data_IF_265520603347
#
_entry.id   IF_265520603347
#
_cell.length_a   1.000
_cell.length_b   1.000
_cell.length_c   1.000
_cell.angle_alpha   90.00
_cell.angle_beta   90.00
_cell.angle_gamma   90.00
#
_symmetry.space_group_name_H-M   'P 1'
#
loop_
_entity.id
_entity.type
_entity.pdbx_description
1 polymer ?
#
# COMPACT_ATOMS: atom_id res chain seq x y z
N UNK A 1 -6.68 25.66 17.64
CA UNK A 1 -5.75 25.94 17.34
C UNK A 1 -4.48 24.97 17.45
N UNK A 2 -3.99 24.72 16.23
CA UNK A 2 -2.69 23.26 15.90
C UNK A 2 -1.43 24.39 16.67
N UNK A 3 -0.60 23.75 17.56
CA UNK A 3 1.06 24.26 17.69
C UNK A 3 1.74 23.07 17.55
N UNK A 4 2.90 23.71 16.67
CA UNK A 4 4.34 22.77 16.19
C UNK A 4 5.22 22.61 17.71
N UNK A 5 5.65 22.05 18.32
CA UNK A 5 6.61 21.48 18.69
C UNK A 5 7.84 20.53 18.20
N UNK A 6 8.88 21.24 18.35
CA UNK A 6 10.71 20.44 17.63
C UNK A 6 11.53 19.71 18.86
N UNK A 7 11.46 18.61 18.46
CA UNK A 7 12.85 18.27 19.72
C UNK A 7 13.69 17.96 18.57
N UNK A 8 15.23 17.99 19.01
CA UNK A 8 16.06 17.44 18.12
C UNK A 8 16.64 16.61 19.35
N UNK A 9 17.75 15.36 18.74
CA UNK A 9 18.01 14.33 19.12
C UNK A 9 19.34 13.83 18.38
N UNK A 10 20.20 12.97 19.17
CA UNK A 10 21.36 12.27 17.86
C UNK A 10 21.98 11.21 18.43
N UNK A 11 22.63 10.19 17.62
CA UNK A 11 22.74 9.09 17.82
C UNK A 11 24.06 8.26 16.32
N UNK A 12 24.60 7.66 16.85
CA UNK A 12 25.82 6.93 15.81
C UNK A 12 25.50 5.53 15.56
N UNK A 13 25.41 5.82 14.44
CA UNK A 13 25.10 4.47 13.32
C UNK A 13 25.47 3.79 12.43
N UNK A 14 25.98 2.86 12.34
CA UNK A 14 26.41 2.51 10.78
C UNK A 14 25.46 1.78 10.03
N UNK A 15 25.89 1.57 8.43
CA UNK A 15 25.50 0.93 7.77
C UNK A 15 25.87 0.49 6.46
N UNK A 16 25.74 -0.07 5.56
CA UNK A 16 26.26 -0.61 3.91
C UNK A 16 25.06 -0.79 3.49
N UNK A 17 25.08 0.00 2.16
CA UNK A 17 23.82 -0.13 0.93
C UNK A 17 23.99 -1.29 0.28
N UNK A 18 23.31 -1.99 -0.20
CA UNK A 18 23.27 -3.05 -1.16
C UNK A 18 23.07 -2.83 -2.65
N UNK A 19 23.71 -3.22 -3.57
CA UNK A 19 23.63 -2.64 -4.65
C UNK A 19 23.53 -1.24 -5.36
N UNK A 20 24.38 -0.65 -4.55
CA UNK A 20 24.58 1.24 -4.37
C UNK A 20 26.29 0.95 -4.89
N UNK A 21 26.24 2.11 -6.06
CA UNK A 21 27.35 2.36 -6.57
C UNK A 21 27.92 3.23 -5.80
N UNK A 22 28.21 3.92 -5.40
CA UNK A 22 28.39 5.36 -4.51
C UNK A 22 29.22 4.99 -2.97
N UNK A 23 29.68 5.44 -2.26
CA UNK A 23 30.84 5.13 -1.06
C UNK A 23 29.67 4.48 -0.10
N UNK A 24 28.13 4.75 0.15
CA UNK A 24 27.68 4.01 1.20
C UNK A 24 27.48 2.53 0.92
N UNK A 25 28.20 2.01 -0.22
CA UNK A 25 27.95 0.24 -0.20
C UNK A 25 29.01 -0.44 1.04
N UNK A 26 30.29 0.89 1.40
CA UNK A 26 30.62 -0.22 2.26
C UNK A 26 30.11 0.11 3.64
N UNK A 27 30.69 -0.64 4.54
CA UNK A 27 29.92 -0.54 5.73
C UNK A 27 30.99 0.89 6.89
N UNK A 28 30.32 1.37 7.18
CA UNK A 28 30.41 2.54 7.79
C UNK A 28 29.87 3.43 8.62
N UNK A 29 30.30 4.55 9.22
CA UNK A 29 29.09 5.20 10.40
C UNK A 29 28.88 6.63 10.29
N UNK A 30 27.75 6.97 10.39
CA UNK A 30 27.26 8.41 11.05
C UNK A 30 27.04 9.04 12.30
N UNK A 31 27.04 10.10 12.23
CA UNK A 31 26.68 11.10 13.68
C UNK A 31 25.40 11.76 12.94
N UNK A 32 24.38 10.98 13.24
CA UNK A 32 22.75 11.38 12.63
C UNK A 32 22.25 12.30 14.15
N UNK A 33 21.42 13.34 13.20
CA UNK A 33 21.05 14.12 13.98
C UNK A 33 19.75 14.27 13.62
N UNK A 34 18.18 13.48 14.55
CA UNK A 34 17.40 13.90 14.26
C UNK A 34 16.16 14.63 14.84
N UNK A 35 15.45 15.47 13.68
CA UNK A 35 14.56 16.56 14.42
C UNK A 35 12.90 15.81 14.31
N UNK A 36 12.32 15.97 15.49
CA UNK A 36 11.24 15.36 15.69
C UNK A 36 10.16 16.64 16.19
N UNK A 37 9.44 16.99 14.87
CA UNK A 37 8.45 17.85 15.17
C UNK A 37 7.13 17.32 15.04
N UNK A 38 6.09 17.31 16.34
CA UNK A 38 4.70 16.79 16.34
C UNK A 38 3.77 18.34 16.47
N UNK A 39 2.67 17.71 15.86
CA UNK A 39 1.71 18.93 15.85
C UNK A 39 0.53 18.53 16.49
N UNK A 40 -0.28 19.48 17.51
CA UNK A 40 -1.70 18.90 18.32
C UNK A 40 -2.56 20.72 18.78
N UNK A 41 -3.68 20.28 19.53
CA UNK A 41 -4.05 20.72 19.97
C UNK A 41 -3.45 20.91 21.74
N UNK A 42 -3.00 22.33 22.25
CA UNK A 42 -3.05 22.41 23.37
C UNK A 42 -4.39 21.97 24.45
N UNK A 43 -2.93 21.10 25.86
CA UNK A 43 -4.22 20.86 26.68
C UNK A 43 -4.92 21.65 27.54
N UNK A 44 -6.47 21.37 27.05
CA UNK A 44 -7.27 22.76 28.14
C UNK A 44 -7.84 22.65 29.25
N UNK A 45 -7.67 21.37 29.65
CA UNK A 45 -8.26 20.86 30.88
C UNK A 45 -6.95 21.37 32.07
N UNK A 46 -7.65 22.43 32.79
CA UNK A 46 -6.80 23.28 33.77
C UNK A 46 -6.42 22.23 35.21
N UNK A 47 -6.94 21.04 35.47
CA UNK A 47 -6.96 20.33 36.32
C UNK A 47 -5.32 19.38 36.04
N UNK A 48 -5.36 19.46 34.67
CA UNK A 48 -4.40 18.58 34.00
C UNK A 48 -2.44 18.98 34.38
N UNK A 49 -1.64 18.54 34.67
CA UNK A 49 -0.38 18.85 35.42
C UNK A 49 0.48 19.83 33.65
N UNK A 50 -0.44 19.17 32.63
CA UNK A 50 -0.23 19.54 31.45
C UNK A 50 -0.57 20.19 30.63
N UNK A 51 -1.60 20.95 31.23
CA UNK A 51 -2.40 22.06 31.27
C UNK A 51 -1.85 23.32 29.89
N UNK A 52 -1.96 23.55 28.92
CA UNK A 52 -1.38 24.18 27.77
C UNK A 52 -0.27 23.52 27.33
N UNK A 53 0.21 22.97 27.43
CA UNK A 53 1.19 21.81 26.53
C UNK A 53 0.52 20.93 25.36
N UNK A 54 1.09 21.06 24.02
CA UNK A 54 0.65 20.03 23.12
C UNK A 54 1.34 18.98 23.39
N UNK A 55 2.61 18.28 24.08
CA UNK A 55 3.19 17.09 24.72
C UNK A 55 4.08 17.82 25.63
N UNK A 56 4.62 17.15 26.45
CA UNK A 56 6.08 17.27 27.19
C UNK A 56 6.91 17.00 26.58
N UNK A 57 8.19 17.53 26.66
CA UNK A 57 9.41 17.77 25.50
C UNK A 57 10.22 16.31 26.44
N UNK A 58 9.58 15.92 27.63
CA UNK A 58 9.72 14.50 28.69
C UNK A 58 9.38 13.54 27.95
N UNK A 59 7.86 13.44 27.58
CA UNK A 59 7.62 12.57 27.37
C UNK A 59 7.98 12.05 25.75
N UNK A 60 8.15 13.49 25.11
CA UNK A 60 8.58 12.98 23.40
C UNK A 60 9.65 12.42 23.76
N UNK A 61 10.77 12.73 24.64
CA UNK A 61 12.12 12.14 24.80
C UNK A 61 12.03 11.08 25.09
N UNK A 62 11.55 10.56 25.91
CA UNK A 62 11.06 9.19 26.42
C UNK A 62 10.47 8.12 25.31
N UNK A 63 10.04 8.48 24.52
CA UNK A 63 9.09 8.15 23.01
C UNK A 63 10.19 7.89 22.11
N UNK A 64 10.87 8.71 21.85
CA UNK A 64 12.28 8.84 20.55
C UNK A 64 13.58 7.81 21.14
N UNK A 65 13.44 8.15 22.48
CA UNK A 65 14.49 7.43 23.06
C UNK A 65 14.39 5.70 22.59
N UNK A 66 13.49 5.44 23.56
CA UNK A 66 12.59 3.89 23.26
C UNK A 66 12.78 3.74 21.93
N UNK A 67 12.35 4.57 21.15
CA UNK A 67 11.59 3.73 19.56
C UNK A 67 12.93 3.90 18.84
N UNK A 68 13.79 4.77 18.89
CA UNK A 68 14.75 5.21 17.84
C UNK A 68 16.49 5.14 19.01
N UNK A 69 16.61 5.71 19.88
CA UNK A 69 18.15 5.92 19.88
C UNK A 69 18.75 4.70 20.51
N UNK A 70 17.73 4.06 21.63
CA UNK A 70 17.59 2.99 22.32
C UNK A 70 18.07 1.71 21.17
N UNK A 71 17.20 1.65 20.32
CA UNK A 71 17.53 1.29 18.84
C UNK A 71 18.47 1.14 18.33
N UNK A 72 19.03 2.08 17.35
CA UNK A 72 19.93 2.67 16.43
C UNK A 72 21.39 2.98 16.84
N UNK A 73 21.23 3.49 18.37
CA UNK A 73 22.57 4.16 18.56
C UNK A 73 23.86 3.05 19.07
N UNK A 74 25.05 3.22 18.47
CA UNK A 74 25.75 2.63 18.27
C UNK A 74 25.78 1.26 17.81
N UNK A 75 24.53 0.85 16.17
CA UNK A 75 24.38 -0.39 16.12
C UNK A 75 24.70 -0.07 14.58
N UNK A 76 24.53 -1.34 14.16
CA UNK A 76 24.94 -1.73 12.49
C UNK A 76 23.73 -2.11 11.89
N UNK A 77 22.88 -1.13 11.04
CA UNK A 77 22.03 -1.29 10.10
C UNK A 77 22.02 -2.51 8.73
N UNK A 78 21.43 -3.18 8.88
CA UNK A 78 21.88 -3.92 7.24
C UNK A 78 19.58 -4.52 6.76
N UNK A 79 20.10 -4.44 5.48
CA UNK A 79 18.76 -4.80 4.81
C UNK A 79 18.49 -6.44 5.36
N UNK A 80 17.65 -7.26 6.02
CA UNK A 80 17.47 -8.22 5.83
C UNK A 80 17.27 -8.92 4.70
N UNK A 81 17.00 -8.26 3.48
CA UNK A 81 16.64 -9.01 2.02
C UNK A 81 17.30 -8.62 1.77
N UNK A 82 18.57 -8.56 1.77
CA UNK A 82 19.82 -8.59 0.97
C UNK A 82 21.22 -9.57 1.46
N UNK A 83 21.86 -9.99 0.57
CA UNK A 83 23.26 -10.86 0.72
C UNK A 83 23.84 -10.22 2.31
N UNK A 84 23.07 -8.51 2.56
CA UNK A 84 24.12 -8.41 3.83
C UNK A 84 23.69 -9.12 5.03
N UNK A 85 22.10 -10.34 4.72
CA UNK A 85 21.48 -10.91 5.92
C UNK A 85 22.73 -11.84 6.67
N UNK A 86 23.62 -12.74 5.72
CA UNK A 86 24.30 -13.48 6.10
C UNK A 86 25.76 -12.59 6.97
N UNK A 87 25.83 -11.10 6.52
CA UNK A 87 27.18 -10.68 7.47
C UNK A 87 26.58 -10.14 8.40
N UNK A 88 25.24 -10.07 8.37
CA UNK A 88 24.90 -9.50 10.24
C UNK A 88 24.39 -10.60 11.06
N UNK A 89 24.02 -11.77 10.33
CA UNK A 89 24.58 -13.02 11.39
C UNK A 89 25.67 -13.46 11.65
N UNK A 90 26.36 -13.20 11.29
CA UNK A 90 28.06 -13.18 11.42
C UNK A 90 28.21 -12.47 12.58
N UNK A 91 28.02 -10.97 12.59
CA UNK A 91 28.74 -9.91 12.98
C UNK A 91 27.60 -9.92 14.35
N UNK A 92 26.66 -10.38 14.64
CA UNK A 92 25.58 -10.86 15.62
C UNK A 92 26.02 -11.66 16.39
N UNK A 93 26.51 -13.15 15.78
CA UNK A 93 27.67 -14.50 16.49
C UNK A 93 28.73 -14.01 16.76
N UNK A 94 29.39 -12.87 16.65
CA UNK A 94 30.80 -11.85 16.87
C UNK A 94 30.45 -11.18 18.23
N UNK A 95 29.03 -10.77 18.57
CA UNK A 95 28.62 -9.70 19.82
C UNK A 95 28.33 -9.06 19.25
N UNK A 96 28.78 -8.55 17.78
CA UNK A 96 28.11 -6.75 17.80
C UNK A 96 26.45 -6.70 17.65
N UNK A 97 26.41 -5.65 18.02
CA UNK A 97 25.06 -4.74 17.91
C UNK A 97 24.85 -4.66 16.39
N UNK A 98 23.79 -5.33 16.41
CA UNK A 98 23.20 -5.29 14.89
C UNK A 98 21.59 -5.14 14.53
N UNK A 99 21.46 -4.72 13.83
CA UNK A 99 19.77 -4.64 13.03
C UNK A 99 19.40 -4.89 12.09
N UNK A 100 18.36 -6.02 11.55
CA UNK A 100 18.08 -6.44 10.73
C UNK A 100 16.78 -5.26 10.31
N UNK A 101 17.02 -4.21 9.33
CA UNK A 101 15.62 -3.90 8.89
C UNK A 101 14.93 -4.44 7.63
N UNK A 102 13.74 -4.40 7.40
CA UNK A 102 13.27 -4.99 6.34
C UNK A 102 13.08 -3.77 5.29
N UNK A 103 14.07 -3.25 5.10
CA UNK A 103 14.38 -2.30 4.23
C UNK A 103 15.82 -1.75 4.20
N UNK A 104 16.53 -1.03 3.12
CA UNK A 104 17.21 -0.57 3.03
C UNK A 104 17.82 0.60 3.31
N UNK A 105 18.81 0.61 4.76
CA UNK A 105 19.22 1.99 5.75
C UNK A 105 19.88 2.76 5.24
N UNK A 106 18.86 3.87 4.08
CA UNK A 106 19.13 4.99 3.79
C UNK A 106 18.58 6.02 4.49
N UNK A 107 18.85 7.43 4.26
CA UNK A 107 18.10 8.28 5.71
C UNK A 107 16.73 8.11 5.11
N UNK A 108 16.38 8.26 3.79
CA UNK A 108 15.03 8.24 3.23
C UNK A 108 13.95 7.02 3.88
N UNK A 109 14.78 5.82 4.07
CA UNK A 109 13.66 4.84 4.72
C UNK A 109 13.69 4.76 5.94
N UNK A 110 14.88 5.10 6.29
CA UNK A 110 14.44 4.81 7.96
C UNK A 110 13.92 5.97 8.70
N UNK A 111 13.83 7.63 7.55
CA UNK A 111 13.00 8.73 8.39
C UNK A 111 11.39 8.09 8.18
N UNK A 112 11.23 7.69 7.17
CA UNK A 112 9.99 6.85 7.69
C UNK A 112 9.54 6.06 8.40
N UNK A 113 10.47 5.05 8.53
CA UNK A 113 10.18 4.16 9.52
C UNK A 113 10.07 4.52 10.86
N UNK A 114 10.80 5.92 11.38
CA UNK A 114 11.29 6.94 12.88
C UNK A 114 9.58 7.55 12.62
N UNK A 115 9.01 7.82 11.56
CA UNK A 115 7.81 8.92 11.47
C UNK A 115 6.81 7.55 12.42
N UNK A 116 6.98 6.85 11.55
CA UNK A 116 5.66 5.47 11.85
C UNK A 116 5.85 5.09 13.73
N UNK A 117 7.00 4.79 13.86
CA UNK A 117 7.32 4.18 14.91
C UNK A 117 6.82 5.21 16.29
N UNK A 118 7.33 6.39 15.88
CA UNK A 118 7.03 7.57 16.99
C UNK A 118 5.01 8.07 16.90
N UNK A 119 4.78 7.59 16.00
CA UNK A 119 3.39 7.86 16.02
C UNK A 119 2.60 7.08 16.11
N UNK A 120 2.92 5.84 16.58
CA UNK A 120 2.61 4.36 17.22
C UNK A 120 2.27 4.99 18.59
N UNK A 121 3.26 5.86 19.31
CA UNK A 121 3.30 6.02 20.36
C UNK A 121 2.67 7.04 21.20
N UNK A 122 2.71 8.42 19.91
CA UNK A 122 1.77 9.58 20.32
C UNK A 122 0.34 9.55 21.22
N UNK A 123 0.03 10.24 21.87
CA UNK A 123 -1.10 10.44 21.94
C UNK A 123 -2.39 10.65 20.71
N UNK A 124 -3.54 10.15 20.87
CA UNK A 124 -4.59 10.67 19.66
C UNK A 124 -4.69 11.95 19.48
N UNK A 125 -4.27 13.22 19.71
CA UNK A 125 -4.22 14.15 19.80
C UNK A 125 -3.49 15.15 19.37
N UNK A 126 -2.52 14.05 19.21
CA UNK A 126 -0.61 14.67 18.66
C UNK A 126 -0.48 13.78 17.69
N UNK A 127 0.25 14.38 16.37
CA UNK A 127 0.52 13.54 15.77
C UNK A 127 1.84 14.20 14.95
N UNK A 128 2.45 13.33 14.57
CA UNK A 128 4.26 13.76 13.96
C UNK A 128 3.69 14.63 12.67
N UNK A 129 4.46 15.70 12.98
CA UNK A 129 4.07 17.30 11.58
C UNK A 129 5.39 16.64 10.73
N UNK A 130 6.63 16.37 11.28
CA UNK A 130 7.93 16.50 10.26
C UNK A 130 8.59 16.01 11.32
N UNK A 131 9.64 15.30 10.22
CA UNK A 131 11.00 14.44 10.31
C UNK A 131 11.75 14.78 9.97
N UNK A 132 13.06 15.20 10.61
CA UNK A 132 14.41 15.17 9.54
C UNK A 132 15.41 14.11 10.03
N UNK A 133 16.08 13.97 9.03
CA UNK A 133 17.16 12.96 9.84
C UNK A 133 18.83 14.02 8.75
N UNK A 134 19.77 14.06 9.37
CA UNK A 134 20.97 14.15 9.24
C UNK A 134 21.76 12.98 8.97
N UNK A 135 22.44 12.46 8.14
CA UNK A 135 23.45 11.92 7.90
C UNK A 135 24.56 12.97 7.84
N UNK A 136 24.45 14.23 7.50
CA UNK A 136 25.80 14.92 7.45
C UNK A 136 25.29 16.29 7.77
N UNK A 137 25.94 17.51 8.40
CA UNK A 137 26.08 18.68 8.44
C UNK A 137 25.02 19.49 7.70
N UNK A 138 25.13 19.04 6.43
CA UNK A 138 24.20 19.58 5.45
C UNK A 138 23.13 19.42 4.21
N UNK A 139 23.14 17.48 5.14
CA UNK A 139 21.96 17.24 3.77
C UNK A 139 21.00 16.36 5.03
N UNK A 140 19.86 16.17 4.69
CA UNK A 140 19.59 15.29 5.47
C UNK A 140 17.82 15.04 4.50
N UNK A 141 17.13 13.56 5.04
CA UNK A 141 15.79 13.40 4.92
C UNK A 141 15.29 13.97 5.35
N UNK A 142 13.93 14.48 4.71
CA UNK A 142 12.38 15.18 5.49
C UNK A 142 11.61 13.95 5.15
N UNK A 143 10.69 13.77 6.25
CA UNK A 143 9.20 13.46 6.03
C UNK A 143 8.50 13.91 6.99
N UNK A 144 7.38 14.44 6.08
CA UNK A 144 6.74 15.65 6.17
C UNK A 144 5.19 15.22 6.20
N UNK A 145 3.95 15.03 7.18
CA UNK A 145 2.76 14.68 7.22
C UNK A 145 2.03 14.88 5.73
N UNK A 146 1.66 16.26 5.46
CA UNK A 146 1.33 17.04 4.23
C UNK A 146 1.71 16.28 3.05
N UNK A 147 2.39 15.68 2.60
CA UNK A 147 3.23 14.89 1.76
C UNK A 147 2.89 13.40 2.00
N UNK A 148 2.71 12.70 3.12
CA UNK A 148 2.08 11.74 3.13
C UNK A 148 0.70 11.74 4.15
N UNK A 149 -0.01 12.10 3.76
CA UNK A 149 -1.51 12.64 4.42
C UNK A 149 -2.43 11.20 3.92
N UNK A 150 -1.88 10.61 2.64
CA UNK A 150 -2.47 9.40 2.35
C UNK A 150 -2.15 8.52 3.64
N UNK A 151 -0.81 8.59 3.51
CA UNK A 151 -0.42 7.08 4.32
C UNK A 151 -0.27 7.12 5.56
N UNK A 152 -0.43 8.25 6.37
CA UNK A 152 -0.78 8.49 8.12
C UNK A 152 -2.64 8.95 8.37
N UNK A 153 -3.46 9.57 7.04
CA UNK A 153 -4.45 9.30 7.19
C UNK A 153 -5.27 8.45 7.15
N UNK A 154 -4.66 7.35 6.29
CA UNK A 154 -5.20 5.99 5.80
C UNK A 154 -5.68 5.14 6.90
N UNK A 155 -5.11 5.37 8.22
CA UNK A 155 -5.77 4.43 9.10
C UNK A 155 -7.16 5.31 9.20
N UNK A 156 -7.91 5.00 8.71
CA UNK A 156 -8.91 5.92 8.99
C UNK A 156 -10.00 5.55 10.39
N UNK A 157 -10.73 6.14 10.83
CA UNK A 157 -11.75 5.62 12.01
C UNK A 157 -12.19 4.11 11.64
N UNK A 158 -12.27 3.97 10.12
CA UNK A 158 -13.14 2.76 9.33
C UNK A 158 -11.35 1.61 9.16
N UNK A 159 -10.84 2.37 9.49
CA UNK A 159 -9.20 0.75 9.33
C UNK A 159 -8.72 0.41 10.35
N UNK A 160 -9.02 1.26 11.60
CA UNK A 160 -8.34 1.00 13.08
C UNK A 160 -8.39 -0.36 13.53
N UNK A 161 -10.20 -0.55 13.54
CA UNK A 161 -10.67 -1.97 14.07
C UNK A 161 -10.90 -2.86 13.15
N UNK A 162 -10.19 -2.64 11.93
CA UNK A 162 -10.60 -4.20 10.74
C UNK A 162 -9.22 -5.12 11.12
N UNK A 163 -9.10 -5.87 10.71
CA UNK A 163 -8.51 -7.38 11.18
C UNK A 163 -7.65 -7.31 9.75
N UNK A 164 -8.87 -7.74 8.74
CA UNK A 164 -8.50 -8.37 6.99
C UNK A 164 -8.83 -6.81 6.39
N UNK A 165 -7.77 -6.25 5.84
CA UNK A 165 -7.94 -5.61 4.15
C UNK A 165 -7.85 -6.64 3.37
N UNK A 166 -8.71 -6.09 2.35
CA UNK A 166 -9.03 -7.15 0.82
C UNK A 166 -9.13 -5.66 -0.22
N UNK A 167 -7.88 -6.07 -1.01
CA UNK A 167 -7.57 -5.11 -2.33
C UNK A 167 -8.09 -5.57 -3.71
N UNK A 168 -9.00 -4.73 -4.33
CA UNK A 168 -9.12 -4.88 -5.81
C UNK A 168 -7.83 -5.05 -6.52
N UNK A 169 -7.40 -5.24 -7.19
CA UNK A 169 -5.98 -5.05 -8.20
C UNK A 169 -6.17 -4.09 -8.87
N UNK A 170 -6.89 -3.87 -10.14
CA UNK A 170 -6.69 -3.02 -11.24
C UNK A 170 -7.56 -1.58 -10.88
N UNK A 171 -6.65 -0.65 -10.80
CA UNK A 171 -7.20 0.99 -10.53
C UNK A 171 -7.05 1.13 -8.87
N UNK A 172 -6.16 -0.04 -8.30
CA UNK A 172 -5.99 0.20 -6.64
C UNK A 172 -4.10 -0.29 -6.49
N UNK A 173 -3.82 -1.25 -6.86
CA UNK A 173 -2.62 -1.95 -6.57
C UNK A 173 -2.28 -1.34 -7.54
N UNK A 174 -2.03 -1.36 -9.07
CA UNK A 174 -1.56 -1.45 -9.99
C UNK A 174 -2.54 -0.41 -11.31
N UNK A 175 -1.84 0.25 -12.27
CA UNK A 175 -2.84 0.05 -13.21
C UNK A 175 -2.35 -0.15 -14.43
N UNK A 176 -3.20 -1.42 -14.62
CA UNK A 176 -3.35 -2.49 -15.65
C UNK A 176 -4.82 -2.43 -16.09
N UNK A 177 -5.61 -1.32 -16.21
CA UNK A 177 -6.38 -1.10 -16.64
C UNK A 177 -6.20 -0.43 -18.34
N UNK A 178 -5.53 0.02 -18.18
CA UNK A 178 -5.42 0.41 -19.70
C UNK A 178 -4.61 -0.67 -20.49
N UNK A 179 -4.18 -1.64 -20.07
CA UNK A 179 -3.54 -2.88 -21.00
C UNK A 179 -5.36 -4.16 -21.75
N UNK A 180 -6.19 -3.45 -20.54
CA UNK A 180 -7.21 -4.48 -20.85
C UNK A 180 -7.90 -3.57 -22.12
N UNK A 181 -7.97 -2.08 -22.04
CA UNK A 181 -8.26 -1.19 -22.69
C UNK A 181 -8.00 -1.95 -24.20
N UNK A 182 -6.85 -1.57 -24.52
CA UNK A 182 -5.79 -2.37 -25.42
C UNK A 182 -6.10 -3.54 -26.38
N UNK A 183 -6.09 -4.64 -24.84
CA UNK A 183 -7.09 -5.76 -25.09
C UNK A 183 -8.44 -5.96 -26.57
N UNK A 184 -9.24 -5.05 -25.39
CA UNK A 184 -10.42 -4.80 -25.93
C UNK A 184 -10.71 -4.56 -27.05
N UNK A 185 -9.60 -3.28 -27.19
CA UNK A 185 -10.13 -2.16 -28.54
C UNK A 185 -9.54 -3.31 -29.57
N UNK A 186 -8.52 -4.04 -29.69
CA UNK A 186 -7.87 -4.38 -30.72
C UNK A 186 -9.05 -5.43 -31.16
N UNK A 187 -9.98 -6.15 -30.22
CA UNK A 187 -10.80 -7.19 -30.10
C UNK A 187 -11.54 -6.81 -30.97
N UNK A 188 -12.42 -5.59 -30.68
CA UNK A 188 -13.12 -4.86 -31.15
C UNK A 188 -13.44 -4.30 -32.26
N UNK A 189 -12.24 -3.79 -32.87
CA UNK A 189 -11.86 -4.22 -34.30
C UNK A 189 -12.07 -4.59 -35.38
N UNK A 190 -11.62 -6.16 -34.67
CA UNK A 190 -11.96 -7.47 -35.72
C UNK A 190 -13.75 -7.44 -35.80
N UNK A 191 -14.65 -6.87 -35.19
CA UNK A 191 -15.88 -6.57 -35.31
C UNK A 191 -16.68 -5.83 -36.18
N UNK A 192 -15.54 -4.93 -36.22
CA UNK A 192 -15.55 -3.52 -36.86
C UNK A 192 -16.02 -2.04 -35.44
N UNK A 193 -16.21 -2.55 -34.63
CA UNK A 193 -16.56 -1.73 -33.63
C UNK A 193 -15.77 -0.78 -32.84
N UNK A 194 -15.28 0.39 -32.69
CA UNK A 194 -14.41 1.34 -32.44
C UNK A 194 -14.88 1.55 -30.46
N UNK A 195 -14.27 1.28 -29.87
CA UNK A 195 -14.04 1.02 -28.52
C UNK A 195 -13.53 2.30 -28.20
N UNK A 196 -14.37 3.10 -27.41
CA UNK A 196 -14.30 4.67 -27.25
C UNK A 196 -13.93 4.16 -25.78
N UNK A 197 -13.17 5.01 -25.14
CA UNK A 197 -12.57 5.21 -23.55
C UNK A 197 -13.95 5.42 -22.65
N UNK A 198 -15.12 6.12 -23.06
CA UNK A 198 -16.08 6.33 -22.10
C UNK A 198 -16.95 4.90 -22.56
N UNK A 199 -17.25 4.26 -23.71
CA UNK A 199 -17.85 2.87 -23.02
C UNK A 199 -16.74 1.84 -22.24
N UNK A 200 -15.39 1.98 -22.32
CA UNK A 200 -14.60 0.98 -21.75
C UNK A 200 -14.75 1.37 -20.28
N UNK A 201 -15.09 2.29 -19.82
CA UNK A 201 -15.77 2.33 -18.59
C UNK A 201 -16.52 1.90 -18.14
N UNK A 202 -17.32 0.87 -18.71
CA UNK A 202 -18.45 -0.14 -18.73
C UNK A 202 -18.11 -1.29 -18.61
N UNK A 203 -16.62 -1.63 -18.79
CA UNK A 203 -16.27 -2.98 -18.87
C UNK A 203 -15.20 -3.38 -17.14
N UNK A 204 -14.97 -1.94 -16.85
CA UNK A 204 -14.37 -1.94 -15.30
C UNK A 204 -14.64 -2.81 -14.63
N UNK A 205 -13.93 -3.42 -13.90
CA UNK A 205 -13.95 -4.70 -13.18
C UNK A 205 -15.13 -5.40 -13.51
N UNK A 206 -15.61 -5.42 -14.22
CA UNK A 206 -16.69 -6.89 -15.39
C UNK A 206 -15.38 -8.19 -15.74
N UNK A 207 -16.28 -8.94 -15.57
CA UNK A 207 -15.48 -10.19 -16.09
C UNK A 207 -14.75 -10.78 -17.48
N UNK A 208 -14.60 -11.25 -17.92
CA UNK A 208 -14.28 -11.61 -19.29
C UNK A 208 -15.07 -11.70 -20.47
N UNK A 209 -15.83 -12.64 -19.94
CA UNK A 209 -16.97 -12.96 -20.79
C UNK A 209 -17.97 -12.07 -20.78
N UNK A 210 -18.50 -11.50 -19.67
CA UNK A 210 -19.18 -10.40 -19.85
C UNK A 210 -19.15 -9.26 -20.26
N UNK A 211 -17.34 -8.85 -20.74
CA UNK A 211 -16.74 -7.83 -21.48
C UNK A 211 -17.04 -8.47 -22.43
N UNK A 212 -16.67 -9.28 -23.12
CA UNK A 212 -16.86 -9.82 -24.57
C UNK A 212 -18.41 -9.41 -25.36
N UNK A 213 -19.38 -10.25 -24.02
CA UNK A 213 -20.93 -9.91 -24.67
C UNK A 213 -21.38 -8.44 -24.86
N UNK A 214 -20.88 -7.54 -23.63
CA UNK A 214 -20.99 -6.35 -23.83
C UNK A 214 -20.61 -6.06 -25.50
N UNK A 215 -19.55 -6.10 -25.50
CA UNK A 215 -18.38 -5.53 -26.88
C UNK A 215 -19.37 -6.09 -28.29
N UNK A 216 -19.78 -7.19 -28.00
CA UNK A 216 -20.27 -7.80 -29.35
C UNK A 216 -22.09 -7.23 -29.32
N UNK A 217 -22.59 -7.37 -28.03
CA UNK A 217 -23.72 -6.67 -28.59
C UNK A 217 -23.81 -5.06 -28.93
N UNK A 218 -22.73 -4.21 -28.32
CA UNK A 218 -22.42 -3.05 -29.08
C UNK A 218 -22.16 -2.82 -30.26
N UNK A 219 -21.24 -3.74 -31.11
CA UNK A 219 -20.80 -4.46 -31.95
C UNK A 219 -22.45 -4.81 -33.26
N UNK A 220 -23.29 -5.33 -32.60
CA UNK A 220 -24.50 -6.05 -32.99
C UNK A 220 -23.87 -6.99 -33.59
N UNK A 221 -23.00 -7.75 -32.98
CA UNK A 221 -22.86 -9.06 -33.48
C UNK A 221 -23.28 -10.37 -32.56
N UNK A 222 -23.19 -11.79 -32.94
CA UNK A 222 -23.12 -12.53 -32.44
C UNK A 222 -22.21 -13.87 -32.63
N UNK A 223 -22.20 -14.85 -32.09
CA UNK A 223 -20.68 -15.33 -32.17
C UNK A 223 -21.26 -17.21 -31.76
N UNK A 224 -20.71 -17.90 -32.35
CA UNK A 224 -21.31 -19.30 -31.97
C UNK A 224 -20.09 -19.34 -30.51
N UNK A 225 -20.57 -21.08 -29.33
CA UNK A 225 -19.84 -20.97 -28.84
C UNK A 225 -18.66 -21.02 -29.07
N UNK A 226 -17.89 -21.64 -29.48
CA UNK A 226 -16.16 -21.91 -30.22
C UNK A 226 -15.87 -20.65 -30.21
N UNK A 227 -16.03 -19.81 -31.31
CA UNK A 227 -15.68 -18.81 -31.80
C UNK A 227 -15.54 -17.64 -30.45
N UNK A 228 -16.80 -17.63 -29.77
CA UNK A 228 -17.26 -16.96 -28.12
C UNK A 228 -15.27 -17.13 -27.40
N UNK A 229 -15.27 -18.12 -27.44
CA UNK A 229 -14.34 -19.02 -26.65
C UNK A 229 -12.97 -18.41 -26.86
N UNK A 230 -12.71 -19.13 -28.39
CA UNK A 230 -11.60 -18.94 -29.13
C UNK A 230 -11.14 -17.19 -29.01
N UNK A 231 -12.42 -16.32 -29.36
CA UNK A 231 -11.96 -14.67 -29.04
C UNK A 231 -11.75 -14.38 -27.71
N UNK A 232 -12.71 -14.76 -26.69
CA UNK A 232 -12.25 -15.05 -25.19
C UNK A 232 -10.62 -14.98 -24.78
N UNK A 233 -9.91 -15.82 -25.71
CA UNK A 233 -9.38 -17.06 -25.66
C UNK A 233 -7.86 -15.54 -25.74
N UNK A 234 -8.49 -15.27 -27.09
CA UNK A 234 -7.19 -14.77 -27.50
C UNK A 234 -6.91 -13.06 -27.22
N UNK A 235 -8.08 -12.27 -26.82
CA UNK A 235 -7.93 -11.40 -25.62
C UNK A 235 -7.00 -11.49 -25.04
N UNK A 236 -6.85 -12.66 -24.14
CA UNK A 236 -6.38 -12.89 -22.65
C UNK A 236 -4.88 -13.08 -23.87
N UNK A 237 -4.47 -13.66 -24.33
CA UNK A 237 -2.98 -13.68 -25.16
C UNK A 237 -2.73 -11.99 -25.48
N UNK A 238 -3.46 -11.40 -26.05
CA UNK A 238 -2.90 -9.95 -26.36
C UNK A 238 -3.07 -8.92 -24.80
N UNK A 239 -3.67 -9.58 -23.71
CA UNK A 239 -3.42 -8.91 -22.58
C UNK A 239 -2.25 -9.31 -21.36
N UNK A 240 -1.65 -10.51 -22.19
CA UNK A 240 -0.33 -11.13 -21.37
C UNK A 240 0.74 -10.65 -22.01
N UNK A 241 0.63 -10.26 -23.26
CA UNK A 241 1.61 -9.85 -24.17
C UNK A 241 2.23 -8.07 -23.40
N UNK A 242 1.23 -7.78 -22.99
CA UNK A 242 1.41 -6.31 -22.17
C UNK A 242 1.99 -6.65 -20.97
N UNK A 243 1.02 -7.43 -20.29
CA UNK A 243 1.45 -7.57 -18.51
C UNK A 243 2.75 -8.08 -18.46
N UNK A 244 2.80 -9.68 -19.59
CA UNK A 244 4.42 -10.03 -18.80
C UNK A 244 5.46 -8.94 -18.90
N UNK A 245 5.94 -8.02 -19.70
CA UNK A 245 6.80 -7.23 -18.96
C UNK A 245 6.89 -5.85 -17.81
N UNK A 246 5.41 -5.94 -17.29
CA UNK A 246 5.40 -5.14 -16.44
C UNK A 246 6.78 -5.32 -15.37
N UNK A 247 6.47 -4.07 -14.46
CA UNK A 247 7.75 -4.47 -13.02
C UNK A 247 6.75 -3.31 -12.08
N UNK A 248 7.43 -2.98 -10.91
CA UNK A 248 6.87 -2.17 -10.04
C UNK A 248 6.94 -1.14 -10.26
N UNK A 249 7.16 -0.30 -11.20
CA UNK A 249 6.29 1.20 -11.88
C UNK A 249 5.54 0.87 -12.58
N UNK A 250 4.39 -0.47 -12.67
CA UNK A 250 2.71 -0.27 -12.75
C UNK A 250 2.21 -0.37 -11.67
N UNK A 251 2.73 -0.25 -10.46
CA UNK A 251 2.21 0.26 -8.88
C UNK A 251 1.78 1.58 -8.99
N UNK A 252 0.23 1.47 -8.02
CA UNK A 252 -0.06 2.91 -7.80
C UNK A 252 0.90 3.94 -6.75
N UNK A 253 1.15 4.84 -7.15
CA UNK A 253 2.19 5.30 -5.59
C UNK A 253 1.78 5.04 -5.00
N UNK A 254 2.78 5.07 -3.61
CA UNK A 254 2.21 4.39 -2.19
C UNK A 254 1.88 3.42 -1.76
N UNK A 255 1.74 2.17 -2.83
CA UNK A 255 1.01 1.06 -2.27
C UNK A 255 1.98 0.16 -1.65
N UNK A 256 3.22 -0.16 -2.54
CA UNK A 256 4.26 -1.01 -1.76
C UNK A 256 4.20 -0.19 0.18
N UNK A 257 4.90 0.59 0.29
CA UNK A 257 4.67 1.14 1.33
C UNK A 257 3.42 1.06 2.15
N UNK A 258 2.25 1.09 1.48
CA UNK A 258 1.09 0.84 2.56
C UNK A 258 0.74 -0.54 2.75
N UNK A 259 1.48 -1.61 1.70
CA UNK A 259 1.28 -2.77 2.28
C UNK A 259 2.36 -3.16 3.05
N UNK A 260 3.28 -2.63 3.47
CA UNK A 260 4.79 -2.73 4.41
C UNK A 260 3.91 -2.28 5.94
N UNK A 261 3.44 -0.93 5.66
CA UNK A 261 2.70 -0.78 6.78
C UNK A 261 1.47 -2.09 7.42
N UNK A 262 0.80 -2.04 6.74
CA UNK A 262 -0.40 -3.09 7.06
C UNK A 262 0.08 -4.46 7.71
N UNK A 263 1.24 -5.00 7.15
CA UNK A 263 1.88 -5.87 7.74
C UNK A 263 2.68 -5.78 8.73
N UNK A 264 3.07 -4.52 9.09
CA UNK A 264 3.63 -4.33 10.34
C UNK A 264 2.78 -3.72 11.55
N UNK A 265 1.70 -3.62 11.36
CA UNK A 265 0.45 -3.65 12.20
C UNK A 265 -0.34 -4.95 12.41
N UNK A 266 0.40 -6.36 12.03
CA UNK A 266 -0.55 -7.36 11.92
C UNK A 266 -1.50 -7.61 11.30
N UNK A 267 -1.53 -6.97 10.21
CA UNK A 267 -3.38 -6.76 9.33
C UNK A 267 -2.60 -8.04 8.37
N UNK A 268 -4.08 -8.51 7.99
CA UNK A 268 -4.26 -9.54 7.14
C UNK A 268 -4.38 -9.32 6.03
N UNK A 269 -4.00 -9.53 4.56
CA UNK A 269 -4.21 -9.06 3.61
C UNK A 269 -4.81 -9.86 2.22
N UNK A 270 -5.30 -9.47 1.80
CA UNK A 270 -5.75 -10.59 0.82
C UNK A 270 -6.35 -9.74 -0.43
N UNK A 271 -5.83 -10.55 -1.81
CA UNK A 271 -6.97 -10.16 -2.92
C UNK A 271 -7.90 -10.53 -3.07
N UNK A 272 -9.00 -9.86 -3.71
CA UNK A 272 -10.22 -9.82 -4.31
C UNK A 272 -10.61 -9.26 -5.89
N UNK A 273 -10.20 -9.99 -6.79
CA UNK A 273 -10.00 -9.51 -8.11
C UNK A 273 -10.69 -10.68 -9.20
N UNK A 274 -11.72 -9.50 -10.24
CA UNK A 274 -12.00 -10.67 -11.18
C UNK A 274 -11.18 -10.88 -12.63
N UNK A 275 -9.86 -10.48 -11.95
CA UNK A 275 -8.72 -10.95 -13.60
C UNK A 275 -8.39 -12.33 -13.07
N UNK A 276 -8.46 -13.31 -13.96
CA UNK A 276 -7.35 -14.75 -14.05
C UNK A 276 -6.08 -14.68 -14.15
N UNK A 277 -5.81 -13.38 -14.34
CA UNK A 277 -4.28 -13.38 -14.54
C UNK A 277 -3.76 -12.80 -13.09
N UNK A 278 -4.85 -12.71 -12.24
CA UNK A 278 -3.94 -11.30 -10.98
C UNK A 278 -2.64 -11.94 -10.11
N UNK A 279 -2.35 -13.18 -10.42
CA UNK A 279 -1.26 -13.58 -9.71
C UNK A 279 -0.16 -13.36 -10.42
N UNK A 280 -0.04 -13.62 -11.84
CA UNK A 280 1.21 -12.97 -12.74
C UNK A 280 1.30 -11.46 -12.10
N UNK A 281 0.12 -10.71 -12.22
CA UNK A 281 0.58 -9.34 -11.89
C UNK A 281 1.02 -8.84 -10.90
N UNK A 282 0.91 -9.91 -9.40
CA UNK A 282 1.67 -9.98 -8.12
C UNK A 282 2.93 -10.12 -8.18
N UNK A 283 3.13 -10.92 -8.85
CA UNK A 283 4.84 -11.89 -8.86
C UNK A 283 5.53 -10.54 -9.88
N UNK A 284 4.90 -10.33 -10.77
CA UNK A 284 5.56 -9.44 -11.20
C UNK A 284 6.18 -7.41 -11.28
N UNK A 285 5.11 -7.12 -10.28
CA UNK A 285 5.10 -6.12 -9.24
C UNK A 285 6.01 -6.02 -8.33
N UNK A 286 6.19 -7.66 -7.92
CA UNK A 286 6.62 -7.69 -6.56
C UNK A 286 6.16 -8.03 -5.41
N UNK A 287 4.71 -7.10 -5.14
CA UNK A 287 3.71 -7.82 -3.94
C UNK A 287 3.06 -8.97 -3.88
N UNK A 288 3.24 -9.99 -4.39
CA UNK A 288 2.92 -11.42 -3.90
C UNK A 288 3.27 -11.32 -2.85
N UNK A 289 4.29 -11.43 -2.08
CA UNK A 289 4.35 -11.52 -0.74
C UNK A 289 3.53 -11.15 0.42
N UNK A 290 3.06 -9.84 0.06
CA UNK A 290 2.20 -9.05 1.03
C UNK A 290 0.54 -10.30 1.35
N UNK A 291 0.59 -10.63 0.55
CA UNK A 291 -1.10 -11.36 0.21
C UNK A 291 -0.78 -12.59 1.39
N UNK A 292 -1.70 -13.12 1.86
CA UNK A 292 -1.86 -13.91 2.77
C UNK A 292 -2.88 -14.94 2.22
N UNK A 293 -3.89 -14.23 1.15
CA UNK A 293 -4.98 -15.11 0.73
C UNK A 293 -4.98 -14.78 -0.81
N UNK A 294 -4.92 -15.30 -1.87
CA UNK A 294 -5.47 -14.56 -3.60
C UNK A 294 -6.94 -14.98 -3.78
N UNK A 295 -7.79 -14.31 -3.84
CA UNK A 295 -8.78 -14.59 -4.87
C UNK A 295 -8.85 -14.30 -5.95
N UNK A 296 -9.19 -14.86 -6.80
CA UNK A 296 -9.00 -14.19 -8.41
C UNK A 296 -10.03 -15.14 -9.27
N UNK A 297 -10.62 -14.42 -10.55
CA UNK A 297 -10.86 -14.93 -11.67
C UNK A 297 -11.08 -16.70 -11.86
N UNK A 298 -10.53 -17.49 -11.48
CA UNK A 298 -10.14 -18.34 -11.73
C UNK A 298 -11.06 -19.00 -10.81
N UNK A 299 -11.00 -18.78 -9.77
CA UNK A 299 -11.96 -19.64 -8.14
C UNK A 299 -13.34 -18.59 -8.22
N UNK A 300 -13.62 -17.59 -8.45
CA UNK A 300 -14.63 -17.11 -8.56
C UNK A 300 -15.85 -17.33 -9.75
N UNK A 301 -17.27 -17.43 -9.30
CA UNK A 301 -18.08 -18.63 -9.76
C UNK A 301 -18.54 -16.92 -10.39
N UNK A 302 -19.55 -15.85 -9.66
CA UNK A 302 -20.17 -15.08 -9.70
C UNK A 302 -19.56 -13.72 -10.00
N UNK A 303 -19.38 -12.84 -10.65
CA UNK A 303 -18.68 -11.26 -10.87
C UNK A 303 -19.53 -10.65 -10.15
N UNK A 304 -18.73 -9.24 -9.30
CA UNK A 304 -18.93 -8.15 -9.46
C UNK A 304 -20.12 -7.94 -9.84
N UNK A 305 -21.43 -7.04 -9.47
CA UNK A 305 -21.13 -6.75 -7.91
C UNK A 305 -21.65 -7.67 -7.03
N UNK A 306 -22.06 -9.01 -7.48
CA UNK A 306 -22.25 -10.54 -6.58
C UNK A 306 -20.91 -10.41 -5.17
N UNK A 307 -21.04 -10.47 -3.93
CA UNK A 307 -20.00 -10.62 -3.50
C UNK A 307 -19.53 -11.60 -2.97
N UNK A 308 -19.34 -12.41 -3.75
CA UNK A 308 -18.62 -13.33 -3.52
C UNK A 308 -17.49 -13.75 -4.04
N UNK A 309 -16.36 -12.94 -4.56
CA UNK A 309 -14.70 -12.38 -4.58
C UNK A 309 -14.54 -12.10 -3.15
N UNK A 310 -15.30 -11.39 -2.45
CA UNK A 310 -14.89 -10.81 -0.71
C UNK A 310 -15.35 -11.39 -0.04
N UNK A 311 -16.32 -12.04 -0.19
CA UNK A 311 -16.24 -13.28 0.80
C UNK A 311 -15.48 -14.52 0.93
N UNK A 312 -15.00 -15.07 0.11
CA UNK A 312 -14.47 -15.78 0.08
C UNK A 312 -12.73 -15.45 0.24
N UNK A 313 -12.65 -13.84 -0.01
CA UNK A 313 -11.25 -13.77 0.60
C UNK A 313 -11.55 -13.58 2.09
N UNK A 314 -12.58 -12.96 2.63
CA UNK A 314 -13.00 -13.19 3.74
C UNK A 314 -12.36 -14.78 4.59
N UNK A 315 -12.98 -15.61 3.99
CA UNK A 315 -13.10 -16.79 4.42
C UNK A 315 -11.82 -17.33 4.63
N UNK A 316 -11.10 -17.22 3.18
CA UNK A 316 -9.36 -17.29 3.30
C UNK A 316 -8.59 -17.01 4.72
N UNK A 317 -9.08 -15.69 4.61
CA UNK A 317 -8.05 -15.21 5.53
C UNK A 317 -8.44 -15.55 7.32
N UNK A 318 -9.82 -16.57 7.43
CA UNK A 318 -10.56 -16.81 8.56
C UNK A 318 -10.85 -15.81 9.77
N UNK A 319 -11.50 -14.37 8.38
CA UNK A 319 -12.12 -13.51 9.32
C UNK A 319 -13.50 -13.14 9.00
N UNK A 320 -14.08 -12.50 9.88
CA UNK A 320 -15.78 -12.16 9.67
C UNK A 320 -15.54 -10.75 8.58
N UNK A 321 -16.66 -11.09 8.14
CA UNK A 321 -16.61 -9.41 7.07
C UNK A 321 -16.56 -8.24 7.57
N UNK A 322 -17.28 -8.20 8.94
CA UNK A 322 -17.53 -7.42 9.40
C UNK A 322 -15.90 -6.77 9.93
N UNK A 323 -15.04 -7.98 10.39
CA UNK A 323 -13.75 -7.57 10.77
C UNK A 323 -12.96 -7.29 9.32
N UNK A 324 -12.94 -7.23 7.53
CA UNK A 324 -12.87 -6.48 6.94
C UNK A 324 -12.98 -5.51 6.22
N UNK A 325 -11.94 -5.08 5.21
CA UNK A 325 -12.36 -3.36 4.63
C UNK A 325 -11.62 -3.60 3.12
N UNK A 326 -12.45 -3.23 2.19
CA UNK A 326 -12.09 -3.84 1.01
C UNK A 326 -12.03 -2.17 0.66
N UNK A 327 -10.86 -2.35 -0.18
CA UNK A 327 -10.09 -1.16 -0.98
C UNK A 327 -10.58 -1.26 -2.78
N UNK A 328 -11.73 -0.33 -3.30
CA UNK A 328 -11.98 -0.20 -4.81
C UNK A 328 -11.89 0.77 -5.38
N UNK A 329 -11.91 0.40 -6.96
CA UNK A 329 -11.94 1.70 -7.79
C UNK A 329 -12.76 2.02 -8.59
N UNK A 330 -14.02 0.88 -8.80
CA UNK A 330 -15.02 0.54 -9.59
C UNK A 330 -16.59 0.60 -8.59
N UNK A 331 -17.56 1.03 -9.31
CA UNK A 331 -19.21 1.26 -8.78
C UNK A 331 -19.22 -0.38 -8.38
N UNK A 332 -19.04 -1.53 -9.19
CA UNK A 332 -19.62 -2.91 -8.98
C UNK A 332 -18.85 -3.20 -7.81
N UNK A 333 -17.59 -2.91 -7.67
CA UNK A 333 -16.98 -3.08 -6.22
C UNK A 333 -17.29 -2.65 -4.91
N UNK A 334 -17.24 -1.95 -4.99
CA UNK A 334 -18.17 -1.07 -3.89
C UNK A 334 -19.67 -1.95 -3.81
N UNK A 335 -20.43 -2.27 -4.43
CA UNK A 335 -21.50 -2.82 -4.31
C UNK A 335 -21.04 -4.12 -3.24
N UNK A 336 -20.32 -4.85 -4.48
CA UNK A 336 -20.11 -6.49 -4.22
C UNK A 336 -19.63 -6.31 -2.36
N UNK A 337 -18.75 -4.92 -2.26
CA UNK A 337 -18.06 -4.77 -0.80
C UNK A 337 -19.47 -4.93 0.51
N UNK A 338 -20.22 -3.92 -0.08
CA UNK A 338 -21.11 -3.29 0.99
C UNK A 338 -22.27 -4.87 0.68
N UNK A 339 -22.34 -5.64 -0.40
CA UNK A 339 -23.37 -6.59 -0.03
C UNK A 339 -22.61 -7.72 0.62
N UNK A 340 -21.39 -7.79 0.72
CA UNK A 340 -20.65 -8.74 2.00
C UNK A 340 -20.82 -7.82 3.26
N UNK A 341 -21.49 -7.10 3.23
CA UNK A 341 -21.29 -6.22 5.33
C UNK A 341 -19.74 -5.97 5.42
N UNK A 342 -19.27 -5.67 4.32
CA UNK A 342 -17.59 -4.88 4.77
C UNK A 342 -17.64 -3.46 4.51
N UNK A 343 -17.07 -3.15 5.39
CA UNK A 343 -16.50 -1.55 5.49
C UNK A 343 -15.77 -1.73 3.27
N UNK A 344 -15.84 -0.30 2.95
CA UNK A 344 -15.37 -0.02 2.22
C UNK A 344 -14.51 1.46 1.85
N UNK A 345 -13.66 1.28 1.20
CA UNK A 345 -12.71 2.52 0.96
C UNK A 345 -12.51 3.00 -0.53
N UNK A 346 -13.39 3.41 -1.15
CA UNK A 346 -12.95 4.03 -2.71
C UNK A 346 -11.55 4.16 -2.77
N UNK A 347 -11.12 3.57 -3.75
CA UNK A 347 -9.52 4.56 -4.28
C UNK A 347 -9.86 5.42 -5.73
N UNK A 348 -10.13 6.86 -5.82
CA UNK A 348 -10.60 7.60 -6.87
C UNK A 348 -11.09 8.69 -6.30
N UNK A 349 -12.12 9.31 -7.39
CA UNK A 349 -13.12 10.60 -7.08
C UNK A 349 -14.46 10.05 -6.08
N UNK A 350 -14.63 10.93 -5.20
CA UNK A 350 -16.25 10.75 -4.22
C UNK A 350 -16.87 10.83 -5.24
N UNK A 351 -16.90 11.69 -6.36
CA UNK A 351 -17.92 11.67 -7.56
C UNK A 351 -18.30 10.32 -8.15
N UNK A 352 -17.40 9.45 -8.57
CA UNK A 352 -17.12 8.46 -9.12
C UNK A 352 -17.63 7.27 -8.19
N UNK A 353 -17.50 7.36 -6.75
CA UNK A 353 -17.76 6.38 -5.76
C UNK A 353 -18.73 6.81 -4.35
N UNK A 354 -20.05 7.16 -4.88
CA UNK A 354 -20.79 7.79 -3.75
C UNK A 354 -20.98 6.41 -2.76
N UNK A 355 -21.07 5.47 -3.27
CA UNK A 355 -21.32 4.45 -2.21
C UNK A 355 -20.31 3.70 -0.90
N UNK A 356 -19.22 4.50 -1.37
CA UNK A 356 -17.92 4.15 -0.69
C UNK A 356 -18.11 4.42 0.79
N UNK A 357 -18.18 4.11 2.31
CA UNK A 357 -17.85 4.56 3.13
C UNK A 357 -16.74 6.19 3.50
N UNK A 358 -15.60 5.50 2.95
CA UNK A 358 -14.56 6.60 2.47
C UNK A 358 -14.33 6.66 1.23
N UNK A 359 -13.70 7.50 0.79
CA UNK A 359 -12.94 7.78 -0.76
C UNK A 359 -11.46 8.54 -0.03
N UNK A 360 -10.59 8.08 -1.05
CA UNK A 360 -9.45 8.49 -0.94
C UNK A 360 -8.39 8.45 -2.28
N UNK A 361 -8.10 9.73 -2.56
CA UNK A 361 -7.06 10.10 -4.18
C UNK A 361 -6.49 8.63 -4.43
N UNK A 362 -5.52 8.29 -3.38
CA UNK A 362 -4.23 7.17 -3.39
C UNK A 362 -4.13 6.84 -2.29
N UNK A 363 -2.94 6.25 -2.52
CA UNK A 363 -2.12 5.48 -1.35
C UNK A 363 -1.00 6.59 -0.47
#
# INVERSE_FOLDING_TARGET
MNVRITKKFTFEAGHALYNYDGKCKNLHGHSYQLYVTVIGTPITDTTNPKCGMVLDFGDLKQIVQREIIEVFDHAIAFNAHTPHAALADELIAQGHRVIKLPYQPTSENMVVDFAMRIQKQLPPHVKVHTMRLHETENSYAEWNLADNTPLFGLITTTLADKKGIIFDLDGVLVDTAKYHYLAWKAIAAEFNFNLTPTLNEQLKGVGREDSLRKILQWAGHNLSAEDFESTATRKNELYLQHINHIGEAELLPGVKNFLQVLKAEGKKIALGSASKNARLVLERTGILPYFDVIVDGTIVSKPKPHPEVFLRAAEGLALKPEECCVFEDAPAGVQAAKAAAMAVIGVGSKHSLPEADEVIEGF
#
